data_IF_047857530793
#
_entry.id   IF_047857530793
#
_cell.length_a   1.000
_cell.length_b   1.000
_cell.length_c   1.000
_cell.angle_alpha   90.00
_cell.angle_beta   90.00
_cell.angle_gamma   90.00
#
_symmetry.space_group_name_H-M   'P 1'
#
loop_
_entity.id
_entity.type
_entity.pdbx_description
1 polymer ?
#
# COMPACT_ATOMS: atom_id res chain seq x y z
N UNK A 1 -13.47 -18.69 5.40
CA UNK A 1 -12.55 -19.25 4.65
C UNK A 1 -11.67 -20.04 5.55
N UNK A 2 -11.04 -21.36 5.11
CA UNK A 2 -9.95 -21.84 6.36
C UNK A 2 -8.20 -20.98 5.62
N UNK A 3 -7.54 -21.10 6.89
CA UNK A 3 -6.15 -20.13 6.94
C UNK A 3 -5.73 -20.97 5.44
N UNK A 4 -5.55 -22.35 6.01
CA UNK A 4 -4.58 -22.78 4.70
C UNK A 4 -5.00 -22.43 3.13
N UNK A 5 -6.58 -22.54 2.95
CA UNK A 5 -6.74 -22.02 1.77
C UNK A 5 -6.55 -20.51 1.23
N UNK A 6 -6.46 -19.65 2.24
CA UNK A 6 -5.77 -18.51 2.08
C UNK A 6 -4.84 -18.08 1.75
N UNK A 7 -3.78 -18.87 2.45
CA UNK A 7 -2.73 -18.98 2.17
C UNK A 7 -2.43 -19.79 0.58
N UNK A 8 -2.80 -20.27 -0.05
CA UNK A 8 -2.40 -21.30 -0.49
C UNK A 8 -3.10 -20.21 -1.86
N UNK A 9 -3.85 -19.50 -1.52
CA UNK A 9 -4.79 -18.68 -3.07
C UNK A 9 -3.83 -17.46 -2.60
N UNK A 10 -3.40 -16.96 -1.91
CA UNK A 10 -2.09 -15.74 -1.56
C UNK A 10 -1.36 -16.07 -2.13
N UNK A 11 -0.12 -17.19 -1.90
CA UNK A 11 0.84 -17.92 -3.00
C UNK A 11 0.38 -17.80 -4.24
N UNK A 12 -0.57 -18.31 -4.90
CA UNK A 12 -0.95 -18.42 -5.87
C UNK A 12 -1.02 -17.13 -7.01
N UNK A 13 -1.51 -16.14 -6.14
CA UNK A 13 -1.41 -14.19 -6.15
C UNK A 13 -0.01 -14.01 -6.68
N UNK A 14 0.70 -14.25 -5.37
CA UNK A 14 1.97 -13.87 -5.30
C UNK A 14 3.09 -13.88 -6.54
N UNK A 15 3.21 -15.53 -6.87
CA UNK A 15 3.23 -16.44 -7.83
C UNK A 15 2.96 -15.73 -9.37
N UNK A 16 2.00 -15.64 -9.40
CA UNK A 16 1.72 -14.82 -10.48
C UNK A 16 1.90 -14.12 -10.91
N UNK A 17 1.92 -12.89 -10.02
CA UNK A 17 2.81 -11.57 -9.98
C UNK A 17 4.67 -11.88 -10.70
N UNK A 18 5.16 -12.76 -9.64
CA UNK A 18 6.69 -13.08 -10.03
C UNK A 18 7.07 -13.42 -11.10
N UNK A 19 6.36 -13.95 -12.00
CA UNK A 19 5.62 -14.53 -13.42
C UNK A 19 6.45 -13.14 -14.17
N UNK A 20 5.59 -11.98 -14.29
CA UNK A 20 5.56 -11.05 -14.83
C UNK A 20 6.35 -9.68 -14.08
N UNK A 21 6.70 -9.57 -13.30
CA UNK A 21 7.65 -8.52 -12.44
C UNK A 21 8.91 -9.41 -11.36
N UNK A 22 9.93 -8.69 -12.22
CA UNK A 22 11.40 -9.01 -11.34
C UNK A 22 11.15 -7.92 -9.89
N UNK A 23 11.02 -8.83 -8.98
CA UNK A 23 11.04 -7.96 -7.52
C UNK A 23 11.32 -8.79 -6.43
N UNK A 24 11.59 -8.22 -5.18
CA UNK A 24 11.78 -9.41 -3.95
C UNK A 24 10.09 -9.41 -3.74
N UNK A 25 9.97 -10.93 -3.34
CA UNK A 25 8.89 -11.78 -2.59
C UNK A 25 8.29 -11.23 -2.11
N UNK A 26 8.89 -10.26 -0.70
CA UNK A 26 8.65 -9.85 0.45
C UNK A 26 8.22 -8.20 0.24
N UNK A 27 8.26 -7.56 -1.21
CA UNK A 27 7.62 -6.79 -1.43
C UNK A 27 6.07 -6.51 -1.87
N UNK A 28 6.41 -7.79 -2.37
CA UNK A 28 4.63 -8.15 -3.25
C UNK A 28 3.78 -8.70 -2.14
N UNK A 29 4.57 -9.57 -0.99
CA UNK A 29 4.01 -9.71 0.27
C UNK A 29 3.80 -8.37 1.32
N UNK A 30 4.15 -7.43 0.90
CA UNK A 30 4.05 -6.21 1.94
C UNK A 30 2.60 -5.44 0.94
N UNK A 31 2.42 -5.39 -0.16
CA UNK A 31 1.65 -4.88 -0.78
C UNK A 31 0.32 -5.32 -0.95
N UNK A 32 0.25 -6.92 -1.31
CA UNK A 32 -0.77 -7.81 -0.53
C UNK A 32 -1.56 -7.89 0.96
N UNK A 33 -0.66 -7.20 1.72
CA UNK A 33 -0.73 -7.22 3.72
C UNK A 33 -1.63 -6.03 3.43
N UNK A 34 -1.32 -5.00 2.46
CA UNK A 34 -2.29 -3.63 2.28
C UNK A 34 -3.24 -3.79 2.20
N UNK A 35 -3.39 -4.27 0.96
CA UNK A 35 -4.61 -5.09 0.45
C UNK A 35 -5.61 -5.48 0.94
N UNK A 36 -5.13 -6.57 2.07
CA UNK A 36 -6.34 -7.43 3.13
C UNK A 36 -5.98 -6.55 4.28
N UNK A 37 -5.40 -5.48 4.57
CA UNK A 37 -5.37 -4.99 6.06
C UNK A 37 -6.59 -3.58 6.15
N UNK A 38 -7.07 -3.77 4.70
CA UNK A 38 -8.12 -2.73 4.52
C UNK A 38 -7.28 -1.43 4.29
N UNK A 39 -6.24 -1.28 3.73
CA UNK A 39 -5.37 -0.22 3.61
C UNK A 39 -4.80 0.32 2.39
N UNK A 40 -4.06 0.65 2.12
CA UNK A 40 -3.56 1.63 1.15
C UNK A 40 -2.50 1.40 1.16
N UNK A 41 -1.48 1.26 -0.12
CA UNK A 41 -0.18 1.53 -0.28
C UNK A 41 0.57 2.81 -0.80
N UNK A 42 1.81 3.18 -0.51
CA UNK A 42 2.50 4.01 -0.73
C UNK A 42 3.94 3.55 -1.05
N UNK A 43 4.38 3.55 -2.53
CA UNK A 43 5.49 3.23 -3.13
C UNK A 43 6.57 4.11 -3.12
N UNK A 44 7.48 4.26 -2.59
CA UNK A 44 8.59 5.61 -2.77
C UNK A 44 10.02 4.74 -3.22
N UNK A 45 10.06 5.08 -4.36
CA UNK A 45 11.20 4.26 -5.56
C UNK A 45 11.75 5.62 -6.34
N UNK A 46 12.97 5.31 -7.27
CA UNK A 46 13.17 5.67 -8.55
C UNK A 46 12.23 5.29 -9.63
N UNK A 47 12.38 6.06 -10.66
CA UNK A 47 11.61 5.89 -11.64
C UNK A 47 12.16 4.37 -12.46
N UNK A 48 11.48 3.94 -13.40
CA UNK A 48 11.51 2.77 -14.43
C UNK A 48 11.84 1.48 -13.53
N UNK A 49 11.29 1.44 -11.93
CA UNK A 49 11.25 -0.04 -11.02
C UNK A 49 10.40 -0.69 -11.59
N UNK A 50 9.63 -0.77 -12.42
CA UNK A 50 8.15 -1.41 -12.81
C UNK A 50 7.44 -1.43 -11.54
N UNK A 51 7.01 -0.28 -10.75
CA UNK A 51 5.82 0.15 -10.06
C UNK A 51 4.50 -0.06 -10.93
N UNK A 52 4.31 0.42 -12.33
CA UNK A 52 3.20 0.09 -12.79
C UNK A 52 2.83 -1.00 -13.44
N UNK A 53 3.69 -2.02 -13.56
CA UNK A 53 3.71 -3.19 -14.08
C UNK A 53 3.01 -4.13 -12.53
N UNK A 54 4.16 -3.66 -11.59
CA UNK A 54 3.23 -4.77 -10.42
C UNK A 54 2.01 -4.12 -9.63
N UNK A 55 1.37 -2.71 -10.21
CA UNK A 55 -0.24 -2.26 -9.36
C UNK A 55 -1.04 -3.20 -10.45
N UNK A 56 -0.44 -2.97 -11.66
CA UNK A 56 -1.56 -3.98 -12.71
C UNK A 56 -1.24 -5.27 -12.77
N UNK A 57 -0.63 -5.88 -12.19
CA UNK A 57 -0.07 -7.38 -12.50
C UNK A 57 -1.14 -7.94 -10.92
N UNK A 58 -0.85 -7.34 -9.95
CA UNK A 58 -1.64 -7.30 -8.72
C UNK A 58 -2.91 -7.47 -8.83
N UNK A 59 -3.49 -5.90 -9.49
CA UNK A 59 -4.85 -6.12 -9.58
C UNK A 59 -5.66 -6.96 -10.34
N UNK A 60 -4.69 -7.68 -11.61
CA UNK A 60 -5.05 -8.51 -12.69
C UNK A 60 -5.35 -10.16 -12.01
N UNK A 61 -4.06 -10.29 -10.97
CA UNK A 61 -3.67 -11.38 -10.26
C UNK A 61 -5.16 -11.86 -9.28
N UNK A 62 -5.80 -10.51 -8.76
CA UNK A 62 -6.82 -10.61 -7.99
C UNK A 62 -8.23 -10.56 -8.25
N UNK A 63 -8.04 -10.08 -9.75
CA UNK A 63 -9.18 -10.61 -10.78
C UNK A 63 -10.63 -8.92 -10.24
N UNK A 64 -9.57 -7.73 -10.37
CA UNK A 64 -9.51 -6.70 -9.96
C UNK A 64 -10.20 -5.75 -10.50
N UNK A 65 -10.50 -4.76 -11.14
CA UNK A 65 -10.94 -4.14 -12.33
C UNK A 65 -9.58 -2.87 -12.04
N UNK A 66 -8.75 -2.88 -12.58
CA UNK A 66 -7.29 -1.42 -12.41
C UNK A 66 -7.41 0.05 -13.47
N UNK A 67 -7.38 0.93 -12.70
CA UNK A 67 -7.03 1.98 -13.25
C UNK A 67 -5.79 2.95 -12.58
N UNK A 68 -5.35 4.27 -13.67
CA UNK A 68 -4.57 4.16 -13.52
C UNK A 68 -4.71 5.86 -13.60
N UNK A 69 -4.15 6.65 -12.47
CA UNK A 69 -3.92 8.11 -12.50
C UNK A 69 -2.47 8.44 -12.46
N UNK A 70 -2.21 9.44 -13.67
CA UNK A 70 -0.68 10.27 -13.62
C UNK A 70 -0.75 11.51 -12.81
N UNK A 71 -0.25 11.54 -11.63
CA UNK A 71 -0.15 12.87 -11.16
C UNK A 71 0.29 13.93 -11.93
N UNK A 72 -0.12 14.85 -12.30
CA UNK A 72 0.66 16.21 -13.15
C UNK A 72 -0.04 17.44 -12.18
N UNK A 73 1.18 18.57 -12.14
CA UNK A 73 0.85 20.22 -11.72
C UNK A 73 -0.15 20.63 -12.47
N UNK A 74 -1.07 20.23 -13.33
CA UNK A 74 -2.16 20.63 -13.65
C UNK A 74 -3.80 19.68 -13.68
N UNK A 75 -3.32 18.37 -12.75
CA UNK A 75 -4.29 18.11 -12.56
C UNK A 75 -5.52 18.17 -11.37
N UNK A 76 -6.65 18.30 -12.10
CA UNK A 76 -7.80 18.68 -11.19
C UNK A 76 -8.28 17.21 -10.18
N UNK A 77 -9.09 18.07 -9.68
CA UNK A 77 -9.69 17.02 -8.58
C UNK A 77 -11.34 15.95 -9.10
N UNK A 78 -11.78 17.00 -10.03
CA UNK A 78 -12.83 16.71 -11.21
C UNK A 78 -12.03 15.03 -12.01
N UNK A 79 -10.73 15.24 -12.02
CA UNK A 79 -10.37 14.60 -13.23
C UNK A 79 -9.83 12.95 -12.50
N UNK A 80 -9.60 12.83 -11.04
CA UNK A 80 -10.04 11.86 -10.60
C UNK A 80 -11.09 11.25 -9.86
N UNK A 81 -11.99 12.13 -9.18
CA UNK A 81 -12.91 12.15 -8.76
C UNK A 81 -14.46 12.03 -9.56
N UNK A 82 -14.19 12.25 -11.59
CA UNK A 82 -15.38 12.16 -12.48
C UNK A 82 -15.85 13.57 -12.46
N UNK A 83 -17.02 14.05 -12.98
CA UNK A 83 -17.85 14.74 -13.54
C UNK A 83 -19.02 14.94 -14.36
N UNK A 84 -20.09 15.88 -13.58
CA UNK A 84 -21.18 15.47 -14.83
C UNK A 84 -21.05 16.23 -15.88
N UNK A 85 -21.50 15.72 -17.11
CA UNK A 85 -21.10 16.29 -17.93
C UNK A 85 -22.79 16.14 -18.82
N UNK A 86 -22.84 17.28 -19.66
CA UNK A 86 -24.08 17.14 -20.44
C UNK A 86 -24.10 16.53 -21.46
N UNK A 87 -25.46 15.54 -21.83
CA UNK A 87 -25.20 14.97 -22.66
C UNK A 87 -26.66 15.45 -23.52
N UNK A 88 -25.81 15.97 -24.87
CA UNK A 88 -26.53 16.78 -25.87
C UNK A 88 -28.20 15.60 -26.45
N UNK A 89 -28.06 14.14 -26.46
CA UNK A 89 -29.14 13.69 -26.92
C UNK A 89 -29.92 13.58 -25.82
N UNK A 90 -29.52 13.10 -24.51
CA UNK A 90 -30.85 13.01 -23.73
C UNK A 90 -31.24 14.65 -22.70
N UNK A 91 -30.06 15.33 -22.80
CA UNK A 91 -30.49 16.89 -22.63
C UNK A 91 -30.15 16.82 -20.86
N UNK A 92 -29.63 16.16 -20.08
CA UNK A 92 -29.63 15.83 -18.91
C UNK A 92 -27.85 15.53 -18.82
N UNK A 93 -27.75 15.76 -17.18
CA UNK A 93 -25.83 16.21 -16.98
C UNK A 93 -26.10 14.32 -16.72
N UNK A 94 -25.05 13.86 -16.82
CA UNK A 94 -24.41 12.22 -16.91
C UNK A 94 -23.18 12.11 -16.13
N UNK A 95 -23.64 10.91 -14.91
CA UNK A 95 -21.78 11.68 -14.39
C UNK A 95 -21.25 10.42 -14.93
N UNK A 96 -19.66 10.91 -15.81
CA UNK A 96 -18.51 10.31 -15.84
C UNK A 96 -17.68 10.04 -14.90
N UNK A 97 -17.73 8.67 -14.63
CA UNK A 97 -16.74 8.50 -13.14
C UNK A 97 -15.24 8.88 -13.62
N UNK A 98 -14.44 8.94 -12.40
CA UNK A 98 -13.37 9.27 -12.27
C UNK A 98 -12.52 7.90 -12.58
N UNK A 99 -11.47 7.96 -12.49
CA UNK A 99 -10.56 6.50 -12.41
C UNK A 99 -10.28 6.00 -11.15
N UNK A 100 -10.87 6.97 -10.25
CA UNK A 100 -11.16 6.07 -8.91
C UNK A 100 -12.58 5.04 -8.72
N UNK A 101 -13.19 5.27 -9.51
CA UNK A 101 -14.01 4.00 -9.62
C UNK A 101 -13.82 2.92 -10.08
N UNK A 102 -12.43 2.31 -9.94
CA UNK A 102 -12.25 0.74 -10.27
C UNK A 102 -11.64 0.73 -8.78
N UNK A 103 -11.45 -0.67 -8.78
CA UNK A 103 -10.96 -1.46 -7.62
C UNK A 103 -9.68 -1.82 -7.30
N UNK A 104 -8.76 -1.31 -8.64
CA UNK A 104 -7.31 -0.68 -7.81
C UNK A 104 -6.92 0.40 -8.98
N UNK A 105 -6.53 1.03 -7.90
CA UNK A 105 -6.22 2.63 -8.50
C UNK A 105 -4.52 2.82 -8.05
N UNK A 106 -4.09 3.05 -9.61
CA UNK A 106 -2.64 3.59 -9.11
C UNK A 106 -2.68 4.78 -9.52
N UNK A 107 -1.99 5.63 -8.30
CA UNK A 107 -1.40 7.02 -8.07
C UNK A 107 -0.18 7.64 -8.38
N UNK A 108 0.02 7.44 -9.35
CA UNK A 108 1.08 7.70 -9.90
C UNK A 108 2.16 9.01 -10.05
N UNK A 109 2.85 8.95 -9.01
CA UNK A 109 3.81 10.68 -8.61
C UNK A 109 2.83 11.69 -7.96
N UNK A 110 2.21 11.02 -6.87
CA UNK A 110 1.06 11.50 -5.92
C UNK A 110 1.64 12.77 -5.58
N UNK A 111 2.61 12.90 -5.68
CA UNK A 111 3.27 14.24 -4.97
C UNK A 111 3.38 15.80 -6.32
N UNK A 112 2.97 15.30 -7.33
CA UNK A 112 3.14 16.11 -8.68
C UNK A 112 2.15 17.11 -8.23
N UNK A 113 1.18 16.68 -8.06
CA UNK A 113 -0.43 17.30 -7.91
C UNK A 113 -0.25 18.29 -7.33
N UNK A 114 -0.86 19.57 -7.78
CA UNK A 114 -1.54 20.52 -6.13
C UNK A 114 -2.16 19.60 -5.16
N UNK A 115 -2.19 20.57 -3.87
CA UNK A 115 -2.19 19.65 -2.58
C UNK A 115 -4.18 19.57 -2.89
N UNK A 116 -5.07 19.82 -3.16
CA UNK A 116 -6.30 20.62 -3.93
C UNK A 116 -6.27 18.71 -4.35
N UNK A 117 -5.33 18.55 -5.49
CA UNK A 117 -6.30 17.07 -6.47
C UNK A 117 -5.61 15.84 -5.25
N UNK A 118 -4.61 16.13 -4.67
CA UNK A 118 -3.85 15.36 -3.59
C UNK A 118 -5.17 14.69 -2.22
N UNK A 119 -5.60 15.86 -1.79
CA UNK A 119 -6.54 15.62 -0.78
C UNK A 119 -8.29 14.65 -1.48
N UNK A 120 -8.04 15.62 -3.09
CA UNK A 120 -9.95 14.52 -2.88
C UNK A 120 -9.33 13.18 -3.27
N UNK A 121 -7.93 12.57 -3.46
CA UNK A 121 -7.78 10.86 -3.50
C UNK A 121 -8.02 10.90 -2.44
N UNK A 122 -7.36 11.39 -1.36
CA UNK A 122 -7.26 11.02 -0.29
C UNK A 122 -8.59 10.84 0.58
N UNK A 123 -9.58 12.03 0.42
CA UNK A 123 -10.73 11.68 1.00
C UNK A 123 -11.30 10.95 0.86
N UNK A 124 -11.41 10.57 -0.46
CA UNK A 124 -11.92 9.01 -1.06
C UNK A 124 -11.45 8.21 -0.39
N UNK A 125 -10.11 7.89 -0.48
CA UNK A 125 -9.25 6.41 0.51
C UNK A 125 -10.27 6.55 1.61
N UNK A 126 -10.04 7.51 2.89
CA UNK A 126 -10.56 7.79 3.87
C UNK A 126 -12.49 7.11 4.22
N UNK A 127 -12.89 7.95 3.35
CA UNK A 127 -14.54 7.74 2.98
C UNK A 127 -14.89 6.39 2.50
N UNK A 128 -14.31 5.70 1.52
CA UNK A 128 -14.86 4.94 0.39
C UNK A 128 -15.61 5.23 -0.39
N UNK A 129 -16.29 7.00 -0.24
CA UNK A 129 -17.25 7.25 -1.18
C UNK A 129 -16.74 8.78 -1.66
N UNK A 130 -16.90 9.80 -2.84
CA UNK A 130 -16.69 10.38 -3.29
C UNK A 130 -17.97 11.22 -3.36
N UNK A 131 -17.49 12.63 -2.85
CA UNK A 131 -19.28 13.96 -3.58
C UNK A 131 -18.69 14.58 -4.05
N UNK A 132 -19.99 14.15 -5.69
CA UNK A 132 -19.68 14.88 -6.94
C UNK A 132 -20.63 16.13 -6.91
N UNK A 133 -20.44 17.38 -6.74
CA UNK A 133 -21.47 18.27 -7.15
C UNK A 133 -23.03 18.05 -6.53
N UNK A 134 -22.60 17.44 -5.14
CA UNK A 134 -23.12 17.39 -4.05
C UNK A 134 -24.14 16.04 -4.10
N UNK A 135 -23.63 15.27 -4.72
CA UNK A 135 -24.49 13.97 -4.85
C UNK A 135 -23.00 13.19 -4.54
N UNK A 136 -23.23 12.11 -3.49
CA UNK A 136 -22.67 11.00 -2.97
C UNK A 136 -22.83 9.51 -4.00
N UNK A 137 -21.48 9.37 -4.21
CA UNK A 137 -20.53 7.94 -4.99
C UNK A 137 -20.01 7.11 -4.15
N UNK A 138 -20.16 5.79 -4.01
CA UNK A 138 -19.85 4.53 -3.28
C UNK A 138 -18.41 4.29 -4.15
N UNK A 139 -17.61 4.07 -3.40
CA UNK A 139 -16.34 3.29 -4.50
C UNK A 139 -16.60 1.56 -4.63
N UNK A 140 -15.89 1.20 -5.47
CA UNK A 140 -16.34 -0.64 -5.54
C UNK A 140 -15.89 -0.95 -4.46
N UNK A 141 -16.13 -2.01 -4.02
CA UNK A 141 -15.65 -3.03 -2.78
C UNK A 141 -15.20 -3.97 -3.28
N UNK A 142 -13.59 -4.61 -3.31
CA UNK A 142 -12.67 -3.75 -2.53
C UNK A 142 -12.49 -2.48 -3.31
N UNK A 143 -11.90 -1.23 -2.55
CA UNK A 143 -11.05 -0.21 -2.98
C UNK A 143 -9.90 -0.22 -2.51
N UNK A 144 -8.64 -0.39 -3.43
CA UNK A 144 -7.23 -0.41 -3.05
C UNK A 144 -6.37 0.89 -3.57
N UNK A 145 -5.65 1.59 -3.28
CA UNK A 145 -4.65 2.69 -3.86
C UNK A 145 -3.31 2.18 -3.52
N UNK A 146 -2.61 2.27 -4.87
CA UNK A 146 -1.21 2.12 -4.80
C UNK A 146 -0.88 3.70 -5.32
N UNK A 147 -0.13 4.35 -4.05
CA UNK A 147 0.15 5.48 -5.13
C UNK A 147 1.72 5.53 -4.95
N UNK A 148 2.28 5.93 -6.08
CA UNK A 148 4.09 6.57 -6.00
C UNK A 148 4.17 7.51 -5.62
N UNK A 149 5.43 7.65 -5.41
CA UNK A 149 6.20 9.13 -5.16
C UNK A 149 7.50 8.89 -5.80
N UNK A 150 7.87 9.94 -6.31
CA UNK A 150 9.75 9.94 -6.85
C UNK A 150 10.36 10.67 -5.61
N UNK A 151 11.48 10.57 -5.02
CA UNK A 151 12.12 11.36 -3.52
C UNK A 151 13.13 12.43 -4.56
N UNK A 152 13.40 12.31 -5.72
CA UNK A 152 14.10 12.42 -6.48
C UNK A 152 14.10 14.40 -7.13
N UNK A 153 12.56 14.40 -7.15
CA UNK A 153 12.23 15.65 -8.05
C UNK A 153 11.96 16.43 -7.12
N UNK A 154 12.64 17.36 -6.99
CA UNK A 154 12.44 18.58 -6.37
C UNK A 154 12.05 20.17 -6.85
N UNK A 155 11.78 19.98 -8.23
CA UNK A 155 11.28 20.78 -8.85
C UNK A 155 9.69 20.60 -9.32
N UNK A 156 8.64 21.47 -8.86
CA UNK A 156 7.06 21.05 -9.16
C UNK A 156 6.77 19.97 -8.18
N UNK A 157 7.20 19.70 -7.32
CA UNK A 157 6.63 18.59 -6.14
C UNK A 157 6.19 19.32 -4.72
N UNK A 158 4.75 18.53 -4.34
CA UNK A 158 3.96 19.01 -3.63
C UNK A 158 4.30 17.75 -2.18
N UNK A 159 4.88 17.64 -1.16
CA UNK A 159 5.59 16.70 -0.43
C UNK A 159 3.69 16.35 0.23
N UNK A 160 3.23 15.11 0.70
CA UNK A 160 2.18 14.83 1.38
C UNK A 160 2.35 15.14 2.41
N UNK A 161 1.46 16.11 3.23
CA UNK A 161 1.85 16.41 5.22
C UNK A 161 1.64 14.99 5.39
N UNK A 162 2.32 14.97 6.78
CA UNK A 162 2.45 13.35 7.75
C UNK A 162 1.01 13.29 7.88
N UNK A 163 -0.04 13.76 8.13
CA UNK A 163 -1.45 13.37 8.17
C UNK A 163 -2.09 12.67 7.16
N UNK A 164 -1.51 13.22 6.04
CA UNK A 164 -1.66 12.62 5.09
C UNK A 164 -1.61 10.91 4.43
N UNK A 165 0.04 11.27 4.89
CA UNK A 165 0.73 9.82 5.00
C UNK A 165 0.32 8.89 5.78
N UNK A 166 -0.44 9.26 6.98
CA UNK A 166 -1.01 8.03 7.52
C UNK A 166 -1.88 7.31 7.37
N UNK A 167 -2.59 7.93 6.76
CA UNK A 167 -4.23 7.06 5.74
C UNK A 167 -3.24 5.77 4.99
N UNK A 168 -2.06 5.76 4.61
CA UNK A 168 -1.17 4.62 3.79
C UNK A 168 -0.90 3.57 5.06
N UNK A 169 -1.43 2.85 5.19
CA UNK A 169 -1.11 1.05 5.92
C UNK A 169 0.57 1.05 6.28
N UNK A 170 0.81 1.10 4.55
CA UNK A 170 2.61 0.79 4.54
C UNK A 170 3.18 1.75 3.52
N UNK A 171 4.34 1.94 3.89
CA UNK A 171 5.63 2.93 2.72
C UNK A 171 6.43 1.56 2.28
N UNK A 172 6.47 1.09 0.87
CA UNK A 172 7.34 0.27 0.35
C UNK A 172 8.19 0.77 -0.68
N UNK A 173 9.46 0.17 -0.54
CA UNK A 173 10.42 0.37 -1.68
C UNK A 173 10.55 -1.22 -2.47
N UNK A 174 10.41 -1.02 -3.96
CA UNK A 174 11.41 -2.03 -4.85
C UNK A 174 12.21 -2.17 -4.80
N UNK A 175 13.40 -1.22 -5.02
CA UNK A 175 14.82 -0.77 -4.65
C UNK A 175 14.60 -1.08 -6.36
N UNK A 176 16.44 -1.42 -6.88
CA UNK A 176 17.21 -2.26 -8.21
C UNK A 176 17.05 -3.18 -8.00
N UNK A 177 16.69 -4.70 -9.11
CA UNK A 177 16.40 -5.98 -8.68
C UNK A 177 18.12 -5.61 -8.40
N UNK A 178 18.48 -7.19 -8.10
CA UNK A 178 20.28 -7.64 -7.87
C UNK A 178 20.64 -8.01 -9.61
N UNK A 179 21.82 -8.07 -9.36
CA UNK A 179 22.61 -8.60 -10.58
C UNK A 179 22.00 -9.40 -11.39
N UNK A 180 21.29 -10.88 -10.50
CA UNK A 180 20.63 -11.70 -11.19
C UNK A 180 18.82 -11.26 -11.78
N UNK A 181 18.46 -10.34 -11.09
CA UNK A 181 16.79 -10.12 -11.93
C UNK A 181 17.13 -9.13 -12.64
N UNK A 182 18.48 -8.30 -12.79
CA UNK A 182 18.92 -7.89 -14.23
C UNK A 182 19.27 -8.23 -15.50
N UNK A 183 19.73 -9.43 -15.04
CA UNK A 183 19.99 -10.40 -16.26
C UNK A 183 19.06 -10.89 -16.55
N UNK A 184 17.79 -11.28 -15.61
CA UNK A 184 16.76 -12.32 -15.89
C UNK A 184 15.90 -11.10 -16.68
N UNK A 185 15.87 -9.69 -16.55
CA UNK A 185 14.77 -8.23 -17.31
C UNK A 185 15.90 -8.49 -18.75
N UNK A 186 17.13 -8.68 -19.45
CA UNK A 186 17.39 -8.74 -20.09
C UNK A 186 17.10 -10.13 -20.79
N UNK A 187 17.51 -10.45 -20.13
CA UNK A 187 17.06 -12.47 -21.24
C UNK A 187 15.38 -12.31 -21.44
N UNK A 188 14.63 -11.56 -20.91
CA UNK A 188 13.35 -11.36 -21.36
C UNK A 188 12.61 -10.44 -22.00
N UNK A 189 13.71 -9.59 -22.36
CA UNK A 189 13.92 -9.02 -23.61
C UNK A 189 14.37 -9.04 -24.52
N UNK A 190 15.46 -9.95 -24.52
CA UNK A 190 16.25 -10.24 -26.06
C UNK A 190 15.18 -11.53 -26.42
N UNK A 191 14.17 -11.99 -25.60
CA UNK A 191 13.53 -13.02 -26.45
C UNK A 191 12.37 -12.60 -27.03
N UNK A 192 12.13 -11.39 -27.53
CA UNK A 192 11.59 -10.34 -28.40
C UNK A 192 10.16 -11.32 -28.95
N UNK A 193 9.73 -12.51 -29.41
CA UNK A 193 8.90 -13.33 -29.78
C UNK A 193 7.57 -13.83 -28.51
N UNK A 194 7.97 -14.00 -27.33
CA UNK A 194 6.95 -13.60 -25.85
C UNK A 194 6.58 -12.20 -25.79
N UNK A 195 5.43 -12.56 -26.22
CA UNK A 195 4.45 -11.01 -25.71
C UNK A 195 4.67 -10.71 -24.26
N UNK A 196 4.51 -9.63 -24.14
CA UNK A 196 5.07 -9.09 -22.46
C UNK A 196 4.56 -9.90 -21.66
N UNK A 197 5.21 -10.38 -20.85
CA UNK A 197 4.95 -11.47 -19.73
C UNK A 197 2.77 -11.02 -19.19
N UNK A 198 2.04 -11.77 -19.31
CA UNK A 198 0.55 -11.32 -19.18
C UNK A 198 0.12 -12.51 -17.89
N UNK A 199 0.16 -11.57 -16.93
CA UNK A 199 -1.12 -11.69 -15.94
C UNK A 199 -2.40 -12.17 -16.11
N UNK A 200 -2.55 -13.59 -15.59
CA UNK A 200 -3.97 -14.14 -15.17
C UNK A 200 -4.75 -14.02 -13.99
N UNK A 201 -6.08 -13.36 -14.24
CA UNK A 201 -6.82 -13.73 -12.97
C UNK A 201 -6.94 -14.84 -12.30
N UNK A 202 -6.14 -15.16 -11.62
CA UNK A 202 -5.71 -15.61 -10.39
C UNK A 202 -7.03 -16.28 -9.30
N UNK A 203 -7.92 -15.16 -8.50
CA UNK A 203 -9.28 -15.07 -7.99
C UNK A 203 -10.34 -14.54 -8.85
N UNK A 204 -11.90 -15.03 -8.75
CA UNK A 204 -12.67 -14.21 -9.10
C UNK A 204 -13.29 -13.29 -7.72
N UNK A 205 -14.61 -12.89 -7.60
CA UNK A 205 -14.85 -11.65 -7.08
C UNK A 205 -15.12 -12.55 -5.69
N UNK A 206 -15.63 -13.39 -5.40
CA UNK A 206 -16.15 -14.67 -4.38
C UNK A 206 -15.05 -14.75 -3.56
N UNK A 207 -14.30 -15.31 -4.36
CA UNK A 207 -12.22 -15.36 -3.52
C UNK A 207 -11.67 -14.63 -3.26
N UNK A 208 -11.88 -13.28 -4.11
CA UNK A 208 -11.12 -12.00 -3.38
C UNK A 208 -11.31 -11.30 -2.12
N UNK A 209 -13.05 -11.40 -2.23
CA UNK A 209 -13.97 -10.55 -1.19
C UNK A 209 -13.51 -12.15 0.18
N UNK A 210 -13.54 -13.37 -0.15
CA UNK A 210 -13.26 -14.43 1.39
C UNK A 210 -11.59 -14.27 1.84
N UNK A 211 -10.94 -14.16 0.96
CA UNK A 211 -9.57 -13.88 0.84
C UNK A 211 -9.14 -12.72 1.97
N UNK A 212 -9.94 -11.22 1.56
CA UNK A 212 -10.27 -10.10 2.45
C UNK A 212 -10.42 -10.06 3.54
N UNK A 213 -11.58 -11.20 3.93
CA UNK A 213 -12.24 -11.01 5.22
C UNK A 213 -11.03 -12.31 5.60
N UNK A 214 -10.18 -12.75 5.68
CA UNK A 214 -9.55 -13.97 6.19
C UNK A 214 -8.72 -13.11 7.67
N UNK A 215 -8.01 -11.97 7.59
CA UNK A 215 -7.43 -11.49 8.49
C UNK A 215 -8.60 -10.99 9.76
N UNK A 216 -9.75 -11.25 9.39
CA UNK A 216 -10.63 -10.76 10.90
C UNK A 216 -10.86 -12.04 11.27
N UNK A 217 -10.87 -13.21 11.17
CA UNK A 217 -10.46 -14.57 12.14
C UNK A 217 -9.18 -14.46 13.01
N UNK A 218 -8.03 -13.74 12.14
CA UNK A 218 -6.48 -14.28 12.71
C UNK A 218 -6.78 -13.57 14.65
N UNK A 219 -6.25 -14.70 15.35
CA UNK A 219 -6.04 -14.10 16.60
C UNK A 219 -4.98 -13.42 17.24
N UNK A 220 -4.62 -12.62 17.76
CA UNK A 220 -4.12 -12.09 18.82
C UNK A 220 -3.77 -11.81 20.00
N UNK A 221 -2.66 -12.32 20.38
CA UNK A 221 -2.76 -12.53 22.42
C UNK A 221 -2.12 -11.53 23.05
N UNK A 222 -2.64 -11.46 24.20
CA UNK A 222 -2.63 -10.14 25.08
C UNK A 222 -1.22 -9.31 24.79
N UNK A 223 -0.26 -10.61 24.86
CA UNK A 223 0.97 -10.13 24.99
C UNK A 223 1.70 -9.14 23.71
N UNK A 224 1.03 -9.66 22.81
CA UNK A 224 1.42 -8.91 21.01
C UNK A 224 0.82 -7.61 21.25
N UNK A 225 0.00 -7.42 21.80
CA UNK A 225 -0.52 -6.49 21.73
C UNK A 225 0.36 -5.34 22.92
N UNK A 226 0.73 -5.82 23.84
CA UNK A 226 1.18 -5.12 24.82
C UNK A 226 2.78 -4.90 23.90
N UNK A 227 2.97 -5.28 23.31
CA UNK A 227 4.46 -5.53 22.58
C UNK A 227 4.31 -4.28 21.51
N UNK A 228 3.10 -4.40 20.78
CA UNK A 228 2.44 -3.42 19.51
C UNK A 228 2.74 -1.96 19.93
N UNK A 229 1.79 -2.19 21.70
CA UNK A 229 1.66 -0.97 22.10
C UNK A 229 3.48 -0.55 22.88
N UNK A 230 4.19 -1.10 23.12
CA UNK A 230 5.58 -0.86 23.61
C UNK A 230 6.40 -0.03 22.16
N UNK A 231 6.19 -1.08 21.29
CA UNK A 231 6.94 -0.87 19.81
C UNK A 231 6.29 1.25 19.53
N UNK A 232 5.37 1.57 19.72
CA UNK A 232 4.95 2.55 19.42
C UNK A 232 5.29 3.50 20.38
N UNK A 233 5.07 3.67 21.56
CA UNK A 233 5.56 4.07 22.92
C UNK A 233 7.06 4.40 23.01
N UNK A 234 7.61 3.51 22.32
CA UNK A 234 9.53 3.56 22.30
C UNK A 234 10.15 4.63 20.85
N UNK A 235 9.22 5.01 20.05
CA UNK A 235 9.57 5.49 18.99
C UNK A 235 8.85 6.96 19.56
N UNK A 236 8.35 7.02 20.63
CA UNK A 236 7.72 8.76 21.19
C UNK A 236 8.51 9.34 22.10
N UNK A 237 9.46 8.34 22.97
CA UNK A 237 10.31 8.28 23.61
C UNK A 237 12.11 8.72 23.15
N UNK A 238 12.25 8.11 21.72
CA UNK A 238 13.06 8.18 21.12
C UNK A 238 14.07 9.83 20.95
N UNK A 239 14.77 9.90 21.13
CA UNK A 239 15.63 11.35 21.50
C UNK A 239 15.67 12.07 19.65
N UNK A 240 15.55 11.12 18.79
CA UNK A 240 15.35 11.75 17.48
C UNK A 240 13.88 11.72 16.81
N UNK A 241 13.05 11.09 17.58
CA UNK A 241 12.05 11.96 17.05
C UNK A 241 11.04 12.73 17.89
N UNK A 242 10.64 14.05 17.59
CA UNK A 242 9.85 15.02 17.62
C UNK A 242 8.42 14.27 17.79
N UNK A 243 7.53 13.80 16.63
CA UNK A 243 6.22 12.76 16.83
C UNK A 243 6.18 11.56 16.57
N UNK A 244 6.37 10.60 17.37
CA UNK A 244 6.55 9.08 17.56
C UNK A 244 4.92 8.97 16.93
N UNK A 245 5.18 7.52 16.61
CA UNK A 245 3.84 6.40 15.94
C UNK A 245 2.08 7.54 17.37
N UNK A 246 1.54 7.21 16.30
CA UNK A 246 0.13 7.68 16.37
C UNK A 246 -0.91 6.31 17.17
N UNK A 247 -1.63 6.05 18.29
CA UNK A 247 -2.64 5.58 18.10
C UNK A 247 -3.08 4.73 16.58
N UNK A 248 -3.62 5.42 15.89
CA UNK A 248 -3.71 4.86 14.47
C UNK A 248 -2.42 4.02 13.62
N UNK A 249 -1.53 4.78 13.62
CA UNK A 249 -0.58 3.66 13.56
C UNK A 249 -0.29 2.78 14.36
N UNK A 250 -0.40 2.63 15.70
CA UNK A 250 -0.40 1.34 16.17
C UNK A 250 -1.46 0.22 15.74
N UNK A 251 -2.73 0.54 15.46
CA UNK A 251 -4.20 -0.07 14.46
C UNK A 251 -3.57 -0.42 13.28
N UNK A 252 -2.73 0.51 12.69
CA UNK A 252 -2.36 0.24 11.33
C UNK A 252 -1.29 -1.13 11.27
N UNK A 253 -0.54 -1.42 12.64
CA UNK A 253 0.38 -2.18 12.35
C UNK A 253 -0.47 -3.47 12.98
N UNK A 254 -1.28 -3.21 13.57
CA UNK A 254 -2.19 -4.87 13.90
C UNK A 254 -3.18 -5.16 12.71
N UNK A 255 -3.35 -4.55 12.40
CA UNK A 255 -4.13 -5.09 10.91
C UNK A 255 -3.05 -5.45 10.17
N UNK A 256 -1.87 -5.21 9.75
CA UNK A 256 -0.92 -5.63 8.63
C UNK A 256 -0.65 -6.37 9.35
N UNK A 257 0.11 -7.15 10.74
CA UNK A 257 0.19 -7.90 11.41
C UNK A 257 -0.44 -8.90 11.53
N UNK A 258 -1.95 -8.97 11.05
CA UNK A 258 -2.70 -9.94 11.14
C UNK A 258 -3.00 -10.72 9.83
N UNK A 259 -3.03 -9.61 8.90
CA UNK A 259 -3.20 -9.70 7.33
C UNK A 259 -1.97 -10.62 7.05
N UNK A 260 -0.64 -10.59 7.59
CA UNK A 260 0.80 -11.11 7.27
C UNK A 260 -0.01 -12.25 7.97
N UNK A 261 -0.22 -12.88 8.82
CA UNK A 261 -0.27 -14.15 9.67
C UNK A 261 -0.86 -15.16 8.88
N UNK A 262 -2.36 -14.40 8.18
CA UNK A 262 -3.39 -14.90 7.33
C UNK A 262 -2.29 -15.69 5.90
N UNK A 263 -1.52 -14.57 5.31
CA UNK A 263 -0.79 -14.66 4.12
C UNK A 263 0.00 -15.68 4.58
N UNK A 264 0.03 -16.04 5.80
CA UNK A 264 1.39 -17.24 5.81
C UNK A 264 0.28 -18.62 6.28
N UNK A 265 -0.32 -18.29 6.57
CA UNK A 265 -1.67 -19.30 6.98
C UNK A 265 -1.69 -20.04 8.13
N UNK A 266 -1.35 -18.65 8.67
CA UNK A 266 -1.54 -18.87 10.23
C UNK A 266 -2.55 -18.56 11.41
N UNK A 267 -3.40 -19.17 11.90
CA UNK A 267 -4.51 -18.25 12.54
C UNK A 267 -4.14 -17.81 13.75
N UNK A 268 -3.20 -16.91 14.41
CA UNK A 268 -2.85 -16.50 15.29
C UNK A 268 -1.31 -15.87 14.38
N UNK A 269 -1.17 -14.43 15.08
CA UNK A 269 0.06 -13.52 15.07
C UNK A 269 1.21 -14.03 16.20
N UNK A 270 2.72 -14.07 15.27
CA UNK A 270 3.94 -13.94 16.20
C UNK A 270 4.33 -12.80 15.94
N UNK A 271 5.68 -13.05 16.80
CA UNK A 271 6.21 -11.54 17.08
C UNK A 271 6.83 -11.44 15.75
N UNK A 272 7.48 -12.16 14.34
CA UNK A 272 8.03 -11.86 13.54
C UNK A 272 7.24 -11.46 12.40
N UNK A 273 5.61 -11.60 12.61
CA UNK A 273 4.81 -10.48 11.92
C UNK A 273 4.84 -9.19 12.51
N UNK A 274 5.36 -8.90 13.15
CA UNK A 274 4.92 -7.56 13.54
C UNK A 274 6.72 -6.75 13.34
N UNK A 275 7.92 -7.54 12.97
CA UNK A 275 8.85 -7.12 13.41
C UNK A 275 9.03 -6.89 11.88
N UNK A 276 8.96 -7.39 10.98
CA UNK A 276 8.62 -7.70 9.29
C UNK A 276 8.09 -6.30 8.46
N UNK A 277 6.96 -6.14 9.82
CA UNK A 277 5.96 -4.59 8.97
C UNK A 277 6.35 -3.57 9.63
N UNK A 278 7.23 -3.69 10.61
CA UNK A 278 7.24 -2.26 11.44
C UNK A 278 7.85 -1.71 10.60
N UNK A 279 8.60 -1.95 10.24
CA UNK A 279 9.74 -0.47 9.49
C UNK A 279 8.77 0.18 8.16
N UNK A 280 8.04 -0.67 7.97
CA UNK A 280 7.19 -0.50 6.45
C UNK A 280 6.05 0.33 6.86
N UNK A 281 5.54 0.06 8.11
CA UNK A 281 4.24 0.83 8.80
C UNK A 281 4.53 1.48 9.70
N UNK A 282 5.43 1.74 10.20
CA UNK A 282 6.01 3.24 11.36
C UNK A 282 6.86 4.10 11.09
N UNK A 283 7.46 3.77 10.35
CA UNK A 283 8.68 4.77 9.46
C UNK A 283 7.86 6.00 9.12
N UNK A 284 6.96 5.88 8.04
CA UNK A 284 6.98 6.78 7.72
C UNK A 284 5.85 8.05 8.80
N UNK A 285 5.32 7.70 9.54
CA UNK A 285 4.30 8.04 10.52
C UNK A 285 5.75 8.98 11.64
N UNK A 286 6.84 8.73 11.64
CA UNK A 286 7.77 9.31 12.56
C UNK A 286 7.79 10.56 11.69
N UNK A 287 7.71 11.96 12.84
CA UNK A 287 8.26 13.46 12.65
C UNK A 287 9.75 13.27 13.84
N UNK A 288 11.10 13.85 12.47
CA UNK A 288 12.12 14.12 12.85
C UNK A 288 12.52 14.91 13.70
N UNK A 289 13.34 15.15 14.82
CA UNK A 289 13.53 16.48 15.40
C UNK A 289 14.59 17.29 14.27
N UNK A 290 14.83 18.51 14.78
CA UNK A 290 15.28 19.34 13.47
C UNK A 290 16.45 18.72 13.21
N UNK A 291 17.60 18.57 14.67
CA UNK A 291 19.10 18.21 14.95
C UNK A 291 19.13 16.89 13.96
N UNK A 292 18.17 15.50 13.96
CA UNK A 292 18.17 14.05 13.22
C UNK A 292 17.87 14.23 12.05
N UNK A 293 16.77 15.24 11.68
CA UNK A 293 16.82 15.52 10.29
C UNK A 293 18.13 16.09 9.18
N UNK A 294 18.58 17.30 9.97
CA UNK A 294 20.08 17.38 9.42
C UNK A 294 20.97 16.84 9.30
N UNK A 295 21.35 15.85 10.15
CA UNK A 295 21.67 14.06 10.17
C UNK A 295 21.62 13.36 9.15
N UNK A 296 20.45 13.23 8.81
CA UNK A 296 20.03 12.96 7.69
C UNK A 296 20.04 11.14 7.82
N UNK A 297 19.41 11.22 9.21
CA UNK A 297 18.47 9.75 9.94
C UNK A 297 17.83 9.54 8.74
N UNK A 298 17.93 7.99 8.56
CA UNK A 298 16.67 7.61 8.37
C UNK A 298 15.78 6.97 9.24
N UNK A 299 14.08 7.27 8.73
CA UNK A 299 13.02 6.39 9.94
C UNK A 299 12.87 5.30 10.18
N UNK A 300 13.61 4.43 9.41
CA UNK A 300 13.34 3.12 9.50
C UNK A 300 14.47 2.46 10.21
N UNK A 301 15.82 3.19 10.11
CA UNK A 301 16.83 2.82 11.62
C UNK A 301 16.43 3.05 12.88
N UNK A 302 15.43 4.43 12.62
CA UNK A 302 14.77 4.63 14.32
C UNK A 302 13.90 3.08 14.62
N UNK A 303 13.04 2.86 13.79
CA UNK A 303 12.06 1.88 14.12
C UNK A 303 12.82 0.65 14.22
N UNK A 304 13.81 0.42 13.22
CA UNK A 304 14.87 -1.11 13.97
C UNK A 304 15.18 -0.93 15.20
N UNK A 305 16.05 -0.16 15.60
CA UNK A 305 16.67 0.04 16.91
C UNK A 305 15.57 0.01 17.67
N UNK A 306 14.77 0.62 17.26
CA UNK A 306 13.15 0.33 19.17
C UNK A 306 12.44 -1.21 18.95
N UNK A 307 13.02 -2.12 17.72
CA UNK A 307 13.14 -3.35 18.10
C UNK A 307 13.47 -4.13 18.30
N UNK A 308 15.07 -3.55 18.29
CA UNK A 308 16.35 -4.07 19.10
C UNK A 308 15.48 -4.11 20.68
N UNK A 309 15.73 -2.64 20.82
CA UNK A 309 14.99 -2.63 22.44
C UNK A 309 14.38 -3.09 22.97
N UNK A 310 12.95 -3.21 22.20
CA UNK A 310 12.06 -3.27 23.21
C UNK A 310 11.57 -5.39 23.15
N UNK A 311 11.34 -5.64 24.37
CA UNK A 311 11.91 -7.00 25.00
C UNK A 311 10.43 -7.69 23.95
N UNK A 312 10.91 -8.59 23.14
CA UNK A 312 9.86 -9.84 22.01
C UNK A 312 8.76 -10.86 23.48
N UNK A 313 7.93 -10.86 23.29
CA UNK A 313 6.85 -11.88 24.42
C UNK A 313 7.49 -12.93 24.33
N UNK A 314 7.71 -13.90 24.99
CA UNK A 314 8.09 -15.02 24.93
C UNK A 314 6.72 -15.61 25.06
N UNK A 315 6.36 -16.69 23.58
CA UNK A 315 5.09 -17.26 23.51
C UNK A 315 5.40 -18.60 24.47
N UNK A 316 4.60 -18.47 25.76
CA UNK A 316 4.12 -19.71 26.40
C UNK A 316 3.52 -20.96 25.53
N UNK A 317 3.93 -21.99 24.88
CA UNK A 317 3.22 -22.42 24.09
C UNK A 317 2.44 -23.61 24.94
#
# INVERSE_FOLDING_TARGET
MDVTSVRDECDAVLSEVESAVITDREFLETVLVGFLADGHVLLEDVPGTGKTLTARSVATALGLEFSRVQFTPDLLPTDVLGTHVFNEKTREFEFQPGPIFANVVLADEINRAPPKTQAALLEAMEEGQATIDGETMELPDPFFVIATQNPVDQEGTFPLPEAQMDRFVAKAGIGYPDEAGELDLLRRRAGRDTRSPTVEPVLDDERVQAVKQAPEDVRVEGDLLQYMVSIARATREDRRVDVGVSPRGTQRLFEAARARAAVKGREYVVPEDVKRLAPNVLAHRLVLTPDAAVENVAKRDIVDSVLDDVSVPTVEA
#
